data_IF_704874387008
#
_entry.id   IF_704874387008
#
_cell.length_a   1.000
_cell.length_b   1.000
_cell.length_c   1.000
_cell.angle_alpha   90.00
_cell.angle_beta   90.00
_cell.angle_gamma   90.00
#
_symmetry.space_group_name_H-M   'P 1'
#
loop_
_entity.id
_entity.type
_entity.pdbx_description
1 polymer ?
#
# COMPACT_ATOMS: atom_id res chain seq x y z
N UNK A 1 9.58 9.76 9.83
CA UNK A 1 9.34 10.66 8.74
C UNK A 1 9.66 10.58 7.28
N UNK A 2 9.34 11.30 6.24
CA UNK A 2 9.48 10.57 4.59
C UNK A 2 9.83 12.47 4.00
N UNK A 3 10.50 12.41 3.08
CA UNK A 3 10.78 13.83 2.53
C UNK A 3 10.14 13.74 1.03
N UNK A 4 8.83 14.73 0.93
CA UNK A 4 8.67 14.74 -0.01
C UNK A 4 8.98 15.78 -0.83
N UNK A 5 9.25 14.74 -2.15
CA UNK A 5 10.06 15.36 -3.15
C UNK A 5 9.14 14.98 -4.72
N UNK A 6 8.68 15.95 -5.19
CA UNK A 6 7.84 15.38 -6.43
C UNK A 6 8.86 14.97 -7.87
N UNK A 7 8.49 13.93 -8.48
CA UNK A 7 9.18 12.89 -8.84
C UNK A 7 10.31 12.48 -8.34
N UNK A 8 10.14 11.92 -7.16
CA UNK A 8 11.51 11.07 -6.66
C UNK A 8 10.40 10.09 -6.21
N UNK A 9 10.39 8.76 -7.03
CA UNK A 9 9.64 7.41 -7.14
C UNK A 9 10.45 6.48 -6.06
N UNK A 10 11.42 6.15 -6.26
CA UNK A 10 12.68 5.47 -4.78
C UNK A 10 13.19 6.69 -3.99
N UNK A 11 12.28 6.95 -2.96
CA UNK A 11 12.49 7.90 -2.04
C UNK A 11 13.21 7.17 -0.92
N UNK A 12 12.98 5.44 -0.65
CA UNK A 12 14.18 5.06 0.37
C UNK A 12 15.21 4.50 -0.35
N UNK A 13 15.76 4.72 -1.43
CA UNK A 13 16.84 4.64 -1.94
C UNK A 13 17.55 5.69 -2.07
N UNK A 14 17.09 6.72 -2.47
CA UNK A 14 17.34 8.35 -2.07
C UNK A 14 17.97 9.15 -0.46
N UNK A 15 17.61 8.20 0.48
CA UNK A 15 17.87 8.71 1.96
C UNK A 15 16.53 9.51 2.01
N UNK A 16 15.62 9.45 1.56
CA UNK A 16 14.06 9.91 1.82
C UNK A 16 13.55 9.94 3.06
N UNK A 17 13.50 8.42 3.66
CA UNK A 17 12.99 7.88 4.33
C UNK A 17 13.60 8.18 6.13
N UNK A 18 13.16 8.37 7.10
CA UNK A 18 13.64 7.98 8.43
C UNK A 18 12.74 7.30 9.18
N UNK A 19 12.69 6.29 9.95
CA UNK A 19 11.93 5.19 10.77
C UNK A 19 12.41 5.35 12.08
N UNK A 20 11.80 4.99 12.97
CA UNK A 20 11.49 4.94 14.21
C UNK A 20 12.53 6.01 14.99
N UNK A 21 12.24 7.46 15.00
CA UNK A 21 12.54 8.35 15.33
C UNK A 21 12.07 8.85 16.49
N UNK A 22 13.01 8.99 17.35
CA UNK A 22 12.88 9.41 18.49
C UNK A 22 12.93 11.13 18.98
N UNK A 23 12.11 12.07 19.69
CA UNK A 23 11.86 13.12 19.82
C UNK A 23 13.16 13.77 19.87
N UNK A 24 14.31 13.47 20.41
CA UNK A 24 15.88 13.85 20.60
C UNK A 24 16.33 13.72 19.53
N UNK A 25 16.09 13.48 18.48
CA UNK A 25 16.27 12.82 16.86
C UNK A 25 16.04 13.64 15.89
N UNK A 26 14.47 14.13 16.64
CA UNK A 26 13.35 14.82 15.42
C UNK A 26 14.21 15.52 14.67
N UNK A 27 14.71 16.71 15.30
CA UNK A 27 14.67 17.85 14.74
C UNK A 27 15.86 18.17 13.80
N UNK A 28 17.19 17.12 13.88
CA UNK A 28 18.36 16.79 12.92
C UNK A 28 17.68 15.74 12.00
N UNK A 29 16.94 14.91 12.05
CA UNK A 29 16.15 14.27 10.97
C UNK A 29 15.27 15.33 10.07
N UNK A 30 14.73 15.65 10.53
CA UNK A 30 14.14 16.81 9.78
C UNK A 30 14.56 17.82 8.78
N UNK A 31 15.38 18.14 9.22
CA UNK A 31 16.52 19.08 8.65
C UNK A 31 17.34 18.66 7.51
N UNK A 32 17.69 17.14 8.02
CA UNK A 32 18.61 16.32 6.81
C UNK A 32 17.37 16.27 5.61
N UNK A 33 15.99 15.63 6.44
CA UNK A 33 15.39 14.84 5.39
C UNK A 33 14.89 16.70 4.29
N UNK A 34 14.34 17.54 4.89
CA UNK A 34 14.42 18.72 4.38
C UNK A 34 15.52 19.51 3.09
N UNK A 35 16.36 18.95 3.31
CA UNK A 35 17.48 19.47 2.47
C UNK A 35 18.28 19.01 1.57
N UNK A 36 17.37 17.25 1.49
CA UNK A 36 17.20 16.73 0.50
C UNK A 36 16.88 17.16 -0.76
N UNK A 37 17.71 17.29 -1.67
CA UNK A 37 16.98 17.99 -3.42
C UNK A 37 17.09 19.15 -3.10
N UNK A 38 17.43 20.26 -2.37
CA UNK A 38 17.87 21.30 -1.99
C UNK A 38 18.12 22.19 -3.63
N UNK A 39 19.06 21.25 -4.64
CA UNK A 39 19.91 21.93 -5.50
C UNK A 39 18.64 21.84 -6.86
N UNK A 40 17.86 21.45 -6.98
CA UNK A 40 15.98 21.67 -7.36
C UNK A 40 15.21 22.81 -7.77
N UNK A 41 15.14 23.79 -6.45
CA UNK A 41 14.43 24.64 -6.06
C UNK A 41 13.40 24.36 -6.04
N UNK A 42 12.64 22.71 -5.27
CA UNK A 42 11.88 22.47 -4.99
C UNK A 42 11.73 22.57 -3.97
N UNK A 43 10.44 22.89 -3.30
CA UNK A 43 9.97 22.71 -1.50
C UNK A 43 9.95 21.56 -1.01
N UNK A 44 10.83 21.40 -0.23
CA UNK A 44 11.04 19.85 0.67
C UNK A 44 10.10 19.90 1.44
N UNK A 45 9.09 19.43 1.63
CA UNK A 45 8.31 18.90 2.79
C UNK A 45 8.57 17.92 3.62
N UNK A 46 8.55 17.57 4.54
CA UNK A 46 8.62 16.81 5.77
C UNK A 46 7.11 15.83 5.95
N UNK A 47 7.11 15.02 5.77
CA UNK A 47 6.01 14.21 6.04
C UNK A 47 5.85 13.43 7.63
N UNK A 48 5.20 13.41 8.53
CA UNK A 48 5.73 12.97 10.15
C UNK A 48 4.56 12.33 9.92
N UNK A 49 4.82 10.78 10.15
CA UNK A 49 4.20 9.72 10.15
C UNK A 49 3.93 8.88 11.36
N UNK A 50 3.41 7.91 12.03
CA UNK A 50 3.25 7.12 13.41
C UNK A 50 3.99 6.23 12.84
N UNK A 51 5.44 6.28 13.84
CA UNK A 51 5.80 4.48 13.36
C UNK A 51 5.09 3.24 13.24
N UNK A 52 5.15 2.62 12.45
CA UNK A 52 4.38 1.26 12.19
C UNK A 52 5.48 0.04 12.49
N UNK A 53 5.49 -0.67 12.78
CA UNK A 53 6.52 -2.00 13.77
C UNK A 53 6.37 -2.82 12.32
N UNK A 54 7.82 -3.87 12.26
CA UNK A 54 7.27 -4.80 11.09
C UNK A 54 6.55 -5.92 11.66
N UNK A 55 5.84 -6.26 10.35
CA UNK A 55 5.01 -7.15 10.22
C UNK A 55 4.78 -8.15 8.96
N UNK A 56 3.19 -8.31 9.06
CA UNK A 56 3.49 -9.17 7.63
C UNK A 56 2.97 -8.26 6.25
N UNK A 57 3.87 -7.79 5.70
CA UNK A 57 3.67 -6.91 4.84
C UNK A 57 2.85 -7.79 3.26
N UNK A 58 1.79 -6.90 2.91
CA UNK A 58 0.74 -7.19 1.77
C UNK A 58 0.72 -6.30 1.25
N UNK A 59 -0.04 -7.13 -0.23
CA UNK A 59 -0.77 -6.19 -1.36
C UNK A 59 -2.16 -6.22 -1.65
N UNK A 60 -2.34 -5.07 -1.80
CA UNK A 60 -4.00 -4.76 -2.22
C UNK A 60 -4.11 -3.79 -2.70
N UNK A 61 -4.47 -4.34 -4.16
CA UNK A 61 -4.50 -4.10 -5.32
C UNK A 61 -6.07 -3.36 -6.21
N UNK A 62 -7.09 -2.76 -6.28
CA UNK A 62 -7.77 -2.42 -7.13
C UNK A 62 -8.07 -1.72 -8.50
N UNK A 63 -8.25 -2.26 -9.50
CA UNK A 63 -8.39 -2.52 -11.01
C UNK A 63 -9.57 -2.17 -11.46
N UNK A 64 -9.99 -1.62 -12.87
CA UNK A 64 -10.73 -1.89 -13.58
C UNK A 64 -10.96 -2.77 -14.73
N UNK A 65 -11.49 -3.46 -14.99
CA UNK A 65 -11.91 -4.32 -15.83
C UNK A 65 -13.38 -4.42 -16.94
N UNK A 66 -12.99 -4.79 -18.00
CA UNK A 66 -14.35 -4.96 -19.21
C UNK A 66 -15.55 -5.79 -18.52
N UNK A 67 -15.32 -6.32 -17.36
CA UNK A 67 -16.07 -6.97 -16.49
C UNK A 67 -16.66 -6.16 -15.21
N UNK A 68 -15.89 -4.94 -14.76
CA UNK A 68 -16.39 -4.54 -13.46
C UNK A 68 -14.80 -4.63 -12.91
N UNK A 69 -14.52 -4.09 -11.36
CA UNK A 69 -13.59 -3.29 -10.75
C UNK A 69 -12.88 -5.43 -10.25
N UNK A 70 -11.65 -4.86 -10.03
CA UNK A 70 -10.95 -6.49 -9.87
C UNK A 70 -10.51 -6.15 -8.89
N UNK A 71 -10.78 -6.74 -7.37
CA UNK A 71 -9.86 -7.13 -6.00
C UNK A 71 -8.37 -7.98 -6.32
N UNK A 72 -7.26 -7.43 -5.71
CA UNK A 72 -6.32 -8.31 -6.31
C UNK A 72 -5.34 -8.28 -4.65
N UNK A 73 -5.38 -9.25 -4.15
CA UNK A 73 -4.64 -9.31 -2.92
C UNK A 73 -3.18 -10.40 -2.74
N UNK A 74 -2.06 -10.14 -1.72
CA UNK A 74 -1.08 -11.05 -1.75
C UNK A 74 -0.01 -10.84 -1.19
N UNK A 75 1.28 -11.24 -1.07
CA UNK A 75 2.42 -10.91 -0.26
C UNK A 75 2.70 -9.78 -0.99
N UNK A 76 2.95 -8.64 -0.22
CA UNK A 76 3.24 -7.73 -0.48
C UNK A 76 4.84 -6.52 -0.40
N UNK A 77 5.49 -5.69 -0.03
CA UNK A 77 6.49 -4.99 0.15
C UNK A 77 7.75 -5.58 -0.86
N UNK A 78 9.17 -5.85 -0.84
CA UNK A 78 10.27 -5.93 -1.88
C UNK A 78 10.11 -7.24 -2.55
N UNK A 79 9.01 -8.16 -1.98
CA UNK A 79 9.30 -9.69 -2.56
C UNK A 79 7.67 -9.39 -3.71
N UNK A 80 6.99 -8.46 -3.69
CA UNK A 80 6.01 -8.43 -4.99
C UNK A 80 6.54 -8.84 -6.10
N UNK A 81 7.85 -8.26 -6.60
CA UNK A 81 8.43 -8.61 -7.65
C UNK A 81 8.84 -9.80 -8.01
N UNK A 82 8.91 -10.66 -7.39
CA UNK A 82 9.99 -11.62 -7.03
C UNK A 82 8.84 -13.07 -7.11
N UNK A 83 7.76 -12.63 -6.12
CA UNK A 83 6.97 -13.86 -6.07
C UNK A 83 5.54 -13.62 -6.24
N UNK A 84 5.09 -13.70 -7.90
CA UNK A 84 3.49 -13.42 -7.89
C UNK A 84 2.23 -14.12 -7.05
N UNK A 85 2.56 -14.40 -5.91
CA UNK A 85 1.75 -14.69 -4.99
C UNK A 85 0.35 -13.93 -4.50
N UNK A 86 -0.53 -14.10 -5.65
CA UNK A 86 -1.26 -13.33 -5.60
C UNK A 86 -3.11 -14.18 -5.77
N UNK A 87 -3.94 -14.01 -5.31
CA UNK A 87 -5.49 -14.20 -5.39
C UNK A 87 -6.19 -13.23 -5.93
N UNK A 88 -7.13 -12.87 -6.98
CA UNK A 88 -8.31 -11.91 -7.85
C UNK A 88 -9.41 -12.53 -7.90
N UNK A 89 -9.73 -11.75 -7.33
CA UNK A 89 -11.53 -11.61 -7.56
C UNK A 89 -12.16 -10.39 -8.59
N UNK A 90 -12.97 -10.98 -8.77
CA UNK A 90 -14.27 -9.36 -9.18
C UNK A 90 -15.03 -9.43 -7.84
N UNK A 91 -15.26 -8.02 -8.25
CA UNK A 91 -16.19 -6.57 -6.91
C UNK A 91 -17.47 -7.46 -7.37
N UNK A 92 -18.33 -7.57 -6.07
CA UNK A 92 -18.39 -7.23 -4.76
C UNK A 92 -17.66 -8.48 -4.67
N UNK A 93 -17.24 -8.38 -2.85
CA UNK A 93 -16.65 -9.22 -2.06
C UNK A 93 -17.20 -9.60 -0.85
N UNK A 94 -17.51 -10.55 0.07
CA UNK A 94 -17.59 -10.88 1.10
C UNK A 94 -16.49 -11.17 2.10
N UNK A 95 -16.53 -11.49 3.46
CA UNK A 95 -15.61 -11.86 4.09
C UNK A 95 -14.88 -13.24 3.95
N UNK A 96 -16.10 -14.01 3.41
CA UNK A 96 -16.03 -15.10 3.28
C UNK A 96 -15.01 -15.37 1.86
N UNK A 97 -15.15 -14.94 0.94
CA UNK A 97 -14.71 -14.77 -0.24
C UNK A 97 -12.74 -14.11 0.36
N UNK A 98 -12.47 -13.21 0.69
CA UNK A 98 -11.33 -12.57 1.10
C UNK A 98 -10.63 -13.44 1.85
N UNK A 99 -11.07 -14.44 3.20
CA UNK A 99 -10.40 -15.48 3.52
C UNK A 99 -10.20 -16.74 2.55
N UNK A 100 -11.01 -17.00 1.61
CA UNK A 100 -10.78 -17.64 0.92
C UNK A 100 -9.55 -17.26 -0.39
N UNK A 101 -9.44 -16.21 -0.38
CA UNK A 101 -8.27 -15.35 -1.45
C UNK A 101 -6.71 -15.50 -0.47
N UNK A 102 -7.30 -15.39 1.08
CA UNK A 102 -6.05 -15.58 1.91
C UNK A 102 -4.97 -16.53 2.10
N UNK A 103 -6.40 -18.00 1.78
CA UNK A 103 -6.01 -19.13 1.99
C UNK A 103 -5.32 -19.65 0.62
N UNK A 104 -5.76 -19.25 -0.72
CA UNK A 104 -4.72 -19.60 -1.51
C UNK A 104 -3.56 -19.00 -1.97
N UNK A 105 -3.19 -18.07 -0.86
CA UNK A 105 -1.75 -17.48 -1.01
C UNK A 105 -1.10 -17.52 0.41
N UNK A 106 0.12 -17.35 0.30
CA UNK A 106 0.88 -17.41 1.19
C UNK A 106 1.04 -16.44 2.96
N UNK A 107 0.11 -15.57 2.71
CA UNK A 107 -0.61 -15.19 3.77
C UNK A 107 -0.93 -15.80 4.45
N UNK A 108 -1.89 -16.57 4.06
CA UNK A 108 -2.25 -17.79 5.21
C UNK A 108 -1.05 -18.70 5.85
N UNK A 109 -0.13 -18.75 5.53
CA UNK A 109 1.04 -19.44 6.60
C UNK A 109 1.92 -18.09 7.36
N UNK A 110 1.82 -17.10 6.65
CA UNK A 110 2.34 -15.88 7.13
C UNK A 110 1.68 -15.01 8.31
N UNK A 111 0.49 -14.74 8.28
CA UNK A 111 -0.42 -14.53 9.20
C UNK A 111 -0.66 -15.65 10.31
N UNK A 112 0.11 -17.01 10.09
CA UNK A 112 -0.38 -17.67 11.60
C UNK A 112 0.84 -18.08 12.18
N UNK A 113 2.00 -17.15 11.96
CA UNK A 113 3.37 -16.48 12.27
C UNK A 113 4.02 -17.93 12.03
N UNK A 114 4.91 -17.53 11.20
CA UNK A 114 6.19 -18.69 11.15
C UNK A 114 7.55 -18.49 12.49
N UNK A 115 7.92 -19.79 12.41
CA UNK A 115 9.29 -19.74 13.28
C UNK A 115 9.10 -19.03 15.03
N UNK A 116 7.82 -19.43 15.55
CA UNK A 116 7.78 -18.80 16.77
C UNK A 116 7.16 -17.06 16.70
N UNK A 117 6.63 -16.48 15.55
CA UNK A 117 6.62 -14.80 15.54
C UNK A 117 5.14 -14.83 16.21
N UNK A 118 4.63 -14.10 16.27
CA UNK A 118 3.06 -14.34 16.99
C UNK A 118 2.35 -13.76 15.69
N UNK A 119 0.80 -14.75 15.83
CA UNK A 119 0.13 -14.70 14.67
C UNK A 119 -0.13 -13.16 14.87
N UNK A 120 -0.40 -12.70 13.00
CA UNK A 120 -1.23 -11.44 12.50
C UNK A 120 -2.40 -11.56 12.80
N UNK A 121 -3.11 -9.98 12.85
CA UNK A 121 -4.72 -9.87 13.29
C UNK A 121 -5.17 -10.44 11.57
N UNK A 122 -5.62 -11.71 11.18
CA UNK A 122 -6.37 -11.94 9.78
C UNK A 122 -7.40 -11.26 9.63
N UNK A 123 -8.07 -10.87 10.80
CA UNK A 123 -9.40 -10.46 10.84
C UNK A 123 -9.69 -8.95 10.43
N UNK A 124 -8.52 -8.20 11.15
CA UNK A 124 -7.96 -6.85 10.85
C UNK A 124 -7.96 -6.67 9.21
N UNK A 125 -6.93 -7.43 8.66
CA UNK A 125 -6.73 -7.62 7.57
C UNK A 125 -7.99 -7.63 5.97
N UNK A 126 -8.78 -9.19 6.70
CA UNK A 126 -10.05 -8.30 6.14
C UNK A 126 -11.32 -7.47 5.84
N UNK A 127 -11.07 -7.08 7.34
CA UNK A 127 -11.94 -6.07 7.71
C UNK A 127 -11.21 -4.71 6.74
N UNK A 128 -10.32 -4.71 6.82
CA UNK A 128 -9.39 -3.46 5.92
C UNK A 128 -9.73 -3.17 4.49
N UNK A 129 -9.57 -4.90 4.05
CA UNK A 129 -9.96 -4.85 2.49
C UNK A 129 -11.26 -4.64 2.12
N UNK A 130 -11.98 -5.37 2.72
CA UNK A 130 -13.62 -4.74 2.58
C UNK A 130 -13.91 -3.35 2.88
N UNK A 131 -13.55 -2.33 3.64
CA UNK A 131 -13.94 -1.50 3.86
C UNK A 131 -13.18 -0.57 2.40
N UNK A 132 -12.20 -1.30 2.04
CA UNK A 132 -11.64 -0.32 0.50
C UNK A 132 -12.11 -0.67 -0.16
N UNK A 133 -12.76 -2.26 -0.90
CA UNK A 133 -13.36 -2.40 -1.56
C UNK A 133 -15.17 -1.46 -1.64
N UNK A 134 -15.50 -1.42 -0.60
CA UNK A 134 -16.37 -0.42 0.00
C UNK A 134 -16.57 0.78 -0.86
N UNK A 135 -15.37 1.64 -0.42
CA UNK A 135 -15.23 2.88 -0.78
C UNK A 135 -14.88 3.15 -2.24
N UNK A 136 -14.18 2.01 -2.80
CA UNK A 136 -13.85 2.12 -4.19
C UNK A 136 -15.56 1.90 -5.11
N UNK A 137 -16.21 0.95 -4.71
CA UNK A 137 -17.16 0.35 -5.63
C UNK A 137 -17.97 1.62 -6.61
N UNK A 138 -18.17 2.19 -6.36
CA UNK A 138 -18.69 3.61 -6.73
C UNK A 138 -17.80 4.20 -7.72
N UNK A 139 -16.18 4.31 -7.81
CA UNK A 139 -15.34 4.77 -8.08
C UNK A 139 -15.51 4.48 -10.21
N UNK A 140 -15.87 5.61 -11.06
CA UNK A 140 -15.25 5.73 -12.54
C UNK A 140 -14.60 4.37 -13.23
N UNK A 141 -15.14 4.00 -13.79
CA UNK A 141 -14.17 2.44 -14.35
C UNK A 141 -12.64 3.23 -15.26
N UNK A 142 -11.86 2.51 -15.03
CA UNK A 142 -10.31 3.36 -15.50
C UNK A 142 -9.78 3.76 -13.81
N UNK A 143 -10.04 3.91 -12.86
CA UNK A 143 -9.39 4.08 -11.64
C UNK A 143 -9.00 2.62 -11.73
N UNK A 144 -7.88 3.18 -10.88
CA UNK A 144 -6.94 2.25 -10.29
C UNK A 144 -6.19 2.53 -8.96
N UNK A 145 -6.19 1.66 -7.53
CA UNK A 145 -5.41 1.42 -6.33
C UNK A 145 -4.95 0.52 -6.40
N UNK A 146 -3.71 0.93 -5.86
CA UNK A 146 -2.43 0.32 -5.11
C UNK A 146 -1.98 0.56 -3.97
N UNK A 147 -1.86 -0.76 -2.60
CA UNK A 147 -2.08 -0.48 -1.56
C UNK A 147 -0.52 -1.15 -1.06
N UNK A 148 0.57 -0.85 -1.76
CA UNK A 148 1.61 -1.84 -1.00
C UNK A 148 2.78 -0.91 -0.53
N UNK A 149 2.96 -1.20 0.61
CA UNK A 149 2.25 -2.29 1.62
C UNK A 149 1.13 -1.85 2.62
N UNK A 150 0.13 -2.99 2.83
CA UNK A 150 -0.90 -3.12 3.70
C UNK A 150 -0.09 -3.67 4.83
N UNK A 151 0.78 -3.17 6.15
CA UNK A 151 1.49 -3.92 7.09
C UNK A 151 0.05 -4.43 8.21
N UNK A 152 0.37 -5.94 8.38
CA UNK A 152 -0.65 -6.51 9.27
C UNK A 152 0.25 -7.13 10.40
N UNK A 153 -0.76 -6.65 11.46
CA UNK A 153 0.57 -7.04 12.94
C UNK A 153 -1.08 -7.43 13.53
N UNK A 154 -0.36 -8.10 15.20
CA UNK A 154 -1.17 -8.65 16.27
C UNK A 154 -2.53 -7.24 16.19
N UNK A 155 -1.79 -6.52 16.39
CA UNK A 155 -3.06 -5.37 16.81
C UNK A 155 -4.00 -5.02 15.98
N UNK A 156 -3.88 -4.89 14.47
CA UNK A 156 -4.45 -4.36 13.36
C UNK A 156 -3.91 -4.41 12.25
N UNK A 157 -3.62 -3.51 11.16
CA UNK A 157 -3.71 -3.25 10.11
C UNK A 157 -2.94 -2.11 9.60
N UNK A 158 -2.58 -1.67 9.02
CA UNK A 158 -1.95 -0.57 8.44
C UNK A 158 -1.47 -0.07 7.14
N UNK A 159 -2.11 0.74 6.50
CA UNK A 159 -2.00 0.81 4.98
C UNK A 159 -0.13 1.93 5.37
N UNK A 160 0.45 1.81 4.79
CA UNK A 160 2.24 2.45 4.62
C UNK A 160 2.10 3.38 3.53
N UNK A 161 1.85 3.02 2.63
CA UNK A 161 2.14 3.45 0.82
C UNK A 161 0.72 2.90 -0.26
N UNK A 162 0.12 3.88 -0.70
CA UNK A 162 -0.77 3.56 -1.58
C UNK A 162 -0.65 5.14 -2.37
N UNK A 163 -1.01 3.89 -4.04
CA UNK A 163 -0.99 5.03 -5.13
C UNK A 163 -2.57 4.52 -6.06
N UNK A 164 -3.01 6.41 -6.18
CA UNK A 164 -4.11 6.48 -6.80
C UNK A 164 -3.81 6.55 -8.48
N UNK A 165 -4.48 6.15 -9.56
CA UNK A 165 -4.21 6.73 -10.84
C UNK A 165 -5.91 6.77 -11.35
N UNK A 166 -6.48 7.99 -11.60
CA UNK A 166 -7.70 7.46 -12.43
C UNK A 166 -7.36 7.76 -13.58
N UNK A 167 -8.67 7.89 -14.32
CA UNK A 167 -9.38 7.23 -15.71
C UNK A 167 -8.69 7.86 -16.08
N UNK A 168 -8.05 7.25 -17.30
CA UNK A 168 -7.15 7.54 -18.54
C UNK A 168 -8.21 8.90 -19.15
N UNK A 169 -7.96 9.90 -19.56
CA UNK A 169 -8.23 11.16 -20.20
C UNK A 169 -8.76 10.02 -21.57
N UNK A 170 -9.83 10.69 -21.67
CA UNK A 170 -10.32 10.18 -23.20
C UNK A 170 -9.94 11.03 -23.96
N UNK A 171 -9.32 10.63 -24.98
CA UNK A 171 -8.85 11.90 -25.71
C UNK A 171 -9.70 11.98 -26.32
N UNK A 172 -10.71 12.91 -26.96
CA UNK A 172 -11.83 13.28 -27.74
C UNK A 172 -11.38 13.51 -29.27
N UNK A 173 -11.34 12.07 -29.82
CA UNK A 173 -11.39 12.16 -31.39
C UNK A 173 -12.08 13.05 -31.78
N UNK A 174 -11.84 14.34 -32.29
CA UNK A 174 -12.04 15.40 -33.04
C UNK A 174 -12.44 14.33 -34.52
N UNK A 175 -13.46 14.33 -34.59
CA UNK A 175 -14.47 14.68 -35.77
C UNK A 175 -14.45 15.43 -36.49
N UNK A 176 -13.22 15.02 -37.69
CA UNK A 176 -13.43 16.14 -39.31
C UNK A 176 -13.81 15.20 -40.20
#
# INVERSE_FOLDING_TARGET
MKAVIPGLLHKSEAGGVALDISADTAGETYKRLSQLGSDKNVSNKVLVETFVPKGVETLVGITSSSLGKVLTIGVGGILTEVISDVAVRLLPVDSKIVNEMIDETRLAILFSGVRGATASNREAFVDTVLRITDAVIDWPNGCELDINPLTVLPEGAWVLDSAYSPPAKTSERSKH
#
